data_IF_286862158020
#
_entry.id   IF_286862158020
#
_cell.length_a   1.000
_cell.length_b   1.000
_cell.length_c   1.000
_cell.angle_alpha   90.00
_cell.angle_beta   90.00
_cell.angle_gamma   90.00
#
_symmetry.space_group_name_H-M   'P 1'
#
loop_
_entity.id
_entity.type
_entity.pdbx_description
1 polymer ?
#
# COMPACT_ATOMS: atom_id res chain seq x y z
N UNK A 1 -8.62 -10.91 -27.65
CA UNK A 1 -9.89 -10.02 -27.59
C UNK A 1 -9.29 -8.38 -26.72
N UNK A 2 -9.42 -7.24 -26.82
CA UNK A 2 -8.65 -5.96 -25.93
C UNK A 2 -9.81 -5.57 -25.51
N UNK A 3 -10.00 -5.17 -24.33
CA UNK A 3 -11.58 -4.33 -23.79
C UNK A 3 -10.47 -2.65 -23.21
N UNK A 4 -11.11 -2.27 -23.96
CA UNK A 4 -11.01 -0.80 -23.27
C UNK A 4 -12.09 -0.17 -22.56
N UNK A 5 -12.14 0.52 -22.02
CA UNK A 5 -12.94 0.98 -20.32
C UNK A 5 -12.55 2.20 -20.30
N UNK A 6 -13.49 3.38 -20.48
CA UNK A 6 -13.34 4.51 -19.49
C UNK A 6 -14.59 5.12 -19.90
N UNK A 7 -14.98 6.10 -18.70
CA UNK A 7 -15.97 7.12 -18.56
C UNK A 7 -15.96 8.36 -18.98
N UNK A 8 -14.89 8.66 -19.55
CA UNK A 8 -14.25 10.28 -20.27
C UNK A 8 -14.79 9.42 -21.72
N UNK A 9 -15.27 10.99 -22.18
CA UNK A 9 -15.64 11.11 -23.84
C UNK A 9 -14.25 10.86 -24.46
N UNK A 10 -14.21 9.89 -25.17
CA UNK A 10 -13.29 9.73 -26.09
C UNK A 10 -11.89 9.17 -25.56
N UNK A 11 -11.98 8.49 -24.55
CA UNK A 11 -11.52 7.70 -23.41
C UNK A 11 -10.44 6.00 -23.87
N UNK A 12 -11.46 5.72 -24.73
CA UNK A 12 -10.91 4.66 -25.18
C UNK A 12 -9.93 4.66 -26.39
N UNK A 13 -9.73 5.89 -27.26
CA UNK A 13 -8.97 6.43 -28.43
C UNK A 13 -7.47 6.88 -27.33
N UNK A 14 -7.82 7.58 -26.21
CA UNK A 14 -6.97 7.84 -25.50
C UNK A 14 -5.99 6.52 -24.99
N UNK A 15 -6.42 5.91 -24.29
CA UNK A 15 -6.18 4.62 -23.74
C UNK A 15 -5.55 3.79 -24.72
N UNK A 16 -5.93 3.57 -25.82
CA UNK A 16 -5.05 3.19 -27.12
C UNK A 16 -3.82 3.60 -27.09
N UNK A 17 -3.67 5.34 -27.54
CA UNK A 17 -2.56 5.84 -27.80
C UNK A 17 -1.71 5.27 -26.47
N UNK A 18 -1.78 5.97 -25.38
CA UNK A 18 -1.04 5.99 -24.25
C UNK A 18 -0.55 4.40 -23.71
N UNK A 19 -1.70 2.86 -24.12
CA UNK A 19 -1.26 1.47 -24.43
C UNK A 19 0.37 1.44 -25.42
N UNK A 20 0.01 1.96 -26.75
CA UNK A 20 1.15 2.23 -27.69
C UNK A 20 2.81 2.83 -27.54
N UNK A 21 2.32 3.81 -26.84
CA UNK A 21 3.55 4.39 -26.36
C UNK A 21 4.29 4.06 -25.63
N UNK A 22 3.33 3.39 -24.43
CA UNK A 22 3.97 2.30 -23.63
C UNK A 22 4.61 1.13 -24.22
N UNK A 23 4.50 0.29 -25.56
CA UNK A 23 4.45 -0.82 -25.71
C UNK A 23 5.98 0.00 -26.85
N UNK A 24 5.67 1.11 -27.59
CA UNK A 24 6.84 1.70 -28.09
C UNK A 24 8.10 1.76 -27.19
N UNK A 25 7.99 2.35 -25.81
CA UNK A 25 9.11 2.63 -25.42
C UNK A 25 9.17 1.35 -24.83
N UNK A 26 8.80 -0.01 -24.60
CA UNK A 26 9.41 -1.53 -24.18
C UNK A 26 9.95 -1.67 -25.07
N UNK A 27 9.75 -1.50 -26.34
CA UNK A 27 10.12 -2.36 -27.37
C UNK A 27 11.49 -1.54 -27.80
N UNK A 28 11.55 -0.45 -27.98
CA UNK A 28 12.50 0.91 -27.85
C UNK A 28 12.38 1.03 -29.34
N UNK A 29 11.24 1.68 -29.86
CA UNK A 29 10.66 1.43 -31.35
C UNK A 29 10.39 3.24 -30.55
N UNK A 30 11.01 4.15 -31.67
CA UNK A 30 10.61 5.48 -32.13
C UNK A 30 9.37 5.76 -31.46
N UNK A 31 9.24 6.81 -30.46
CA UNK A 31 8.08 7.80 -30.14
C UNK A 31 8.14 9.13 -30.90
N UNK A 32 6.54 9.34 -31.06
CA UNK A 32 6.16 11.11 -31.44
C UNK A 32 7.49 11.65 -30.67
N UNK A 33 8.35 13.43 -31.42
CA UNK A 33 9.24 14.04 -30.30
C UNK A 33 8.39 15.01 -29.06
N UNK A 34 7.39 14.68 -29.68
CA UNK A 34 6.46 15.38 -28.11
C UNK A 34 5.75 14.68 -27.05
N UNK A 35 6.19 13.62 -27.06
CA UNK A 35 6.14 12.06 -25.43
C UNK A 35 7.24 12.28 -25.54
N UNK A 36 7.27 12.26 -23.76
CA UNK A 36 8.29 11.51 -23.02
C UNK A 36 7.47 9.61 -22.18
N UNK A 37 7.87 9.30 -22.37
CA UNK A 37 7.96 7.94 -21.53
C UNK A 37 9.88 7.24 -20.66
N UNK A 38 8.62 7.07 -19.41
CA UNK A 38 9.64 7.44 -17.96
C UNK A 38 9.49 5.91 -17.45
N UNK A 39 9.91 5.36 -16.42
CA UNK A 39 9.91 3.96 -15.97
C UNK A 39 9.58 5.13 -14.57
N UNK A 40 8.90 5.22 -13.77
CA UNK A 40 8.70 5.70 -12.45
C UNK A 40 9.28 4.12 -11.07
N UNK A 41 8.74 3.20 -11.57
CA UNK A 41 8.33 2.50 -10.62
C UNK A 41 8.94 1.07 -11.53
N UNK A 42 9.48 0.15 -10.90
CA UNK A 42 9.76 -1.30 -11.27
C UNK A 42 9.41 -2.78 -10.18
N UNK A 43 8.67 -3.38 -10.64
CA UNK A 43 8.66 -4.15 -9.49
C UNK A 43 7.80 -5.67 -9.84
N UNK A 44 6.85 -5.95 -9.20
CA UNK A 44 5.58 -7.04 -9.91
C UNK A 44 5.11 -6.28 -10.86
N UNK A 45 4.85 -5.33 -11.01
CA UNK A 45 4.14 -4.12 -11.91
C UNK A 45 5.11 -3.18 -12.30
N UNK A 46 4.80 -2.68 -13.30
CA UNK A 46 5.69 -1.53 -13.96
C UNK A 46 4.77 -0.14 -13.71
N UNK A 47 5.25 1.03 -13.37
CA UNK A 47 4.41 2.19 -13.53
C UNK A 47 5.75 2.69 -14.53
N UNK A 48 4.97 3.16 -15.39
CA UNK A 48 5.03 4.41 -16.72
C UNK A 48 4.80 5.74 -16.36
N UNK A 49 5.41 6.59 -16.50
CA UNK A 49 5.24 8.23 -16.68
C UNK A 49 4.74 8.37 -18.31
N UNK A 50 3.69 8.99 -18.86
CA UNK A 50 3.64 9.32 -20.40
C UNK A 50 3.22 10.83 -19.78
N UNK A 51 4.62 11.22 -20.82
CA UNK A 51 3.95 12.86 -20.44
C UNK A 51 3.59 13.28 -22.49
N UNK A 52 2.80 13.49 -22.67
CA UNK A 52 1.88 13.75 -24.12
C UNK A 52 1.00 14.83 -24.14
N UNK A 53 1.03 15.13 -25.81
CA UNK A 53 0.10 16.41 -25.86
C UNK A 53 -1.36 16.64 -25.29
N UNK A 54 -2.40 15.45 -24.50
CA UNK A 54 -3.22 15.07 -23.78
C UNK A 54 -3.13 15.08 -22.74
N UNK A 55 -1.77 14.86 -22.10
CA UNK A 55 -1.58 15.55 -20.89
C UNK A 55 -0.77 14.96 -20.24
N UNK A 56 -0.22 14.55 -18.65
CA UNK A 56 0.28 13.74 -18.01
C UNK A 56 -0.40 12.50 -17.30
N UNK A 57 0.10 11.58 -17.74
CA UNK A 57 -0.33 10.43 -16.87
C UNK A 57 0.64 9.03 -16.51
N UNK A 58 -0.15 8.35 -15.56
CA UNK A 58 0.55 6.87 -14.71
C UNK A 58 -0.34 5.85 -15.24
N UNK A 59 0.78 5.31 -16.21
CA UNK A 59 0.39 3.91 -16.93
C UNK A 59 0.66 2.80 -16.04
N UNK A 60 0.07 2.05 -15.05
CA UNK A 60 0.35 1.11 -14.35
C UNK A 60 0.10 -0.73 -15.03
N UNK A 61 0.81 -1.30 -15.24
CA UNK A 61 1.07 -2.34 -16.54
C UNK A 61 1.63 -3.55 -15.12
N UNK A 62 0.35 -4.44 -15.17
CA UNK A 62 0.27 -5.54 -14.09
C UNK A 62 0.68 -6.81 -15.17
N UNK A 63 2.22 -6.95 -14.33
CA UNK A 63 3.14 -7.83 -15.12
C UNK A 63 1.83 -9.54 -15.29
N UNK A 64 2.85 -10.21 -15.82
CA UNK A 64 1.95 -11.34 -15.97
C UNK A 64 1.06 -12.29 -15.28
N UNK A 65 0.46 -12.96 -15.66
CA UNK A 65 0.07 -13.90 -14.46
C UNK A 65 0.28 -15.30 -14.89
N UNK A 66 0.09 -16.18 -13.55
CA UNK A 66 0.25 -17.57 -13.72
C UNK A 66 -1.07 -17.83 -14.02
N UNK A 67 -0.81 -18.78 -15.22
CA UNK A 67 -2.09 -20.05 -15.69
C UNK A 67 -3.28 -19.93 -14.96
N UNK A 68 -3.27 -20.31 -13.63
CA UNK A 68 -4.46 -20.53 -13.13
C UNK A 68 -5.60 -18.92 -12.60
N UNK A 69 -4.44 -17.69 -12.43
CA UNK A 69 -4.51 -16.51 -12.30
C UNK A 69 -5.66 -15.98 -13.08
N UNK A 70 -4.56 -16.36 -14.12
CA UNK A 70 -5.22 -15.75 -15.77
C UNK A 70 -6.58 -16.41 -15.94
N UNK A 71 -6.90 -17.72 -16.18
CA UNK A 71 -8.31 -17.87 -16.17
C UNK A 71 -9.28 -17.34 -15.08
N UNK A 72 -9.16 -17.43 -14.02
CA UNK A 72 -9.63 -17.11 -12.81
C UNK A 72 -10.18 -15.39 -13.28
N UNK A 73 -9.16 -14.28 -12.57
CA UNK A 73 -9.58 -13.00 -13.81
C UNK A 73 -10.42 -12.92 -14.88
N UNK A 74 -10.20 -13.49 -16.24
CA UNK A 74 -10.30 -13.65 -17.47
C UNK A 74 -12.14 -14.19 -17.16
N UNK A 75 -12.24 -15.06 -16.46
CA UNK A 75 -13.58 -15.60 -16.47
C UNK A 75 -14.92 -15.07 -15.36
N UNK A 76 -13.89 -14.18 -14.09
CA UNK A 76 -14.76 -13.69 -13.61
C UNK A 76 -14.64 -12.37 -13.83
N UNK A 77 -14.15 -11.81 -14.77
CA UNK A 77 -13.85 -10.17 -14.89
C UNK A 77 -13.62 -9.63 -13.71
N UNK A 78 -13.27 -10.08 -12.89
CA UNK A 78 -11.99 -9.30 -11.10
C UNK A 78 -10.45 -8.95 -11.85
N UNK A 79 -10.38 -8.56 -12.61
CA UNK A 79 -9.06 -7.96 -13.34
C UNK A 79 -8.69 -6.76 -11.92
N UNK A 80 -7.13 -6.96 -12.13
CA UNK A 80 -6.45 -6.01 -11.23
C UNK A 80 -6.69 -4.44 -11.76
N UNK A 81 -6.52 -4.43 -12.81
CA UNK A 81 -6.81 -2.97 -13.27
C UNK A 81 -7.93 -2.74 -13.79
N UNK A 82 -9.03 -3.61 -13.72
CA UNK A 82 -10.61 -3.24 -13.73
C UNK A 82 -10.96 -2.54 -12.05
N UNK A 83 -10.13 -3.53 -11.48
CA UNK A 83 -10.39 -3.12 -9.87
C UNK A 83 -10.09 -2.05 -9.57
N UNK A 84 -8.96 -1.66 -9.88
CA UNK A 84 -8.26 -0.82 -9.44
C UNK A 84 -9.10 0.95 -10.34
N UNK A 85 -9.93 0.93 -11.14
CA UNK A 85 -10.63 1.56 -11.75
C UNK A 85 -11.81 2.10 -11.49
N UNK A 86 -12.24 1.24 -11.12
CA UNK A 86 -14.06 0.70 -10.47
C UNK A 86 -13.72 1.31 -8.63
N UNK A 87 -12.84 1.25 -8.06
CA UNK A 87 -12.13 1.46 -7.16
C UNK A 87 -11.95 2.96 -6.71
N UNK A 88 -11.18 3.25 -7.53
CA UNK A 88 -10.73 4.42 -8.43
C UNK A 88 -12.08 5.88 -8.26
N UNK A 89 -12.82 5.50 -8.96
CA UNK A 89 -14.36 5.97 -9.55
C UNK A 89 -15.27 6.23 -8.05
N UNK A 90 -14.71 5.22 -7.10
CA UNK A 90 -16.06 4.92 -6.29
C UNK A 90 -15.17 5.92 -5.07
N UNK A 91 -13.92 6.03 -4.95
CA UNK A 91 -12.94 7.16 -4.00
C UNK A 91 -13.70 8.67 -4.38
N UNK A 92 -13.83 8.81 -5.81
CA UNK A 92 -14.34 10.04 -6.44
C UNK A 92 -15.83 10.49 -5.93
N UNK A 93 -16.38 9.00 -6.11
CA UNK A 93 -17.98 9.77 -5.57
C UNK A 93 -17.96 10.06 -4.00
N UNK A 94 -17.23 9.48 -3.22
CA UNK A 94 -17.09 9.60 -1.69
C UNK A 94 -15.82 10.90 -1.64
N UNK A 95 -15.87 11.49 -2.61
CA UNK A 95 -14.84 13.13 -2.16
C UNK A 95 -13.39 12.77 -1.47
N UNK A 96 -12.91 11.18 -1.76
CA UNK A 96 -11.64 10.87 -1.30
C UNK A 96 -10.56 11.16 -2.07
N UNK A 97 -9.76 11.59 -1.84
CA UNK A 97 -8.49 11.74 -3.34
C UNK A 97 -7.77 10.50 -3.61
N UNK A 98 -8.12 10.32 -4.81
CA UNK A 98 -6.89 9.29 -5.55
C UNK A 98 -6.56 10.15 -6.73
N UNK A 99 -5.56 9.68 -7.38
CA UNK A 99 -5.22 10.46 -8.64
C UNK A 99 -6.04 10.18 -9.88
N UNK A 100 -6.73 11.09 -10.57
CA UNK A 100 -8.12 11.48 -11.52
C UNK A 100 -8.05 10.06 -12.40
N UNK A 101 -8.92 8.89 -12.32
CA UNK A 101 -8.93 7.85 -13.16
C UNK A 101 -9.29 7.71 -14.46
N UNK A 102 -8.60 7.63 -15.38
CA UNK A 102 -8.42 7.65 -17.20
C UNK A 102 -9.46 6.65 -17.65
N UNK A 103 -9.07 5.03 -17.10
CA UNK A 103 -9.66 4.48 -17.70
C UNK A 103 -8.72 3.27 -17.44
N UNK A 104 -8.86 1.47 -17.62
CA UNK A 104 -8.07 0.49 -17.77
C UNK A 104 -8.70 0.07 -19.11
N UNK A 105 -7.51 -0.40 -19.32
CA UNK A 105 -7.28 -1.89 -20.95
C UNK A 105 -7.20 -3.43 -19.90
N UNK A 106 -7.83 -4.33 -20.64
CA UNK A 106 -7.61 -6.10 -20.46
C UNK A 106 -7.35 -6.84 -21.55
N UNK A 107 -6.65 -7.48 -21.75
CA UNK A 107 -6.27 -8.10 -23.08
C UNK A 107 -6.68 -9.52 -22.32
N UNK A 108 -7.48 -10.07 -23.61
CA UNK A 108 -7.48 -11.55 -23.33
C UNK A 108 -7.36 -12.50 -24.39
N UNK A 109 -7.19 -14.08 -23.89
CA UNK A 109 -6.73 -14.89 -25.38
C UNK A 109 -8.04 -15.25 -25.92
N UNK A 110 -8.10 -16.41 -27.13
CA UNK A 110 -9.12 -16.96 -27.24
C UNK A 110 -10.20 -18.10 -26.12
N UNK A 111 -9.38 -17.77 -25.29
CA UNK A 111 -10.37 -18.57 -24.13
C UNK A 111 -10.81 -17.78 -23.35
N UNK A 112 -10.68 -16.76 -23.17
CA UNK A 112 -10.65 -15.75 -22.52
C UNK A 112 -10.22 -15.44 -21.28
N UNK A 113 -9.06 -15.64 -21.36
CA UNK A 113 -8.25 -16.18 -20.30
C UNK A 113 -7.25 -14.43 -20.01
N UNK A 114 -7.11 -13.87 -18.99
CA UNK A 114 -6.52 -12.39 -19.32
C UNK A 114 -5.15 -12.59 -19.26
N UNK A 115 -4.69 -12.06 -20.00
CA UNK A 115 -2.70 -11.75 -20.52
C UNK A 115 -2.20 -10.67 -20.16
N UNK A 116 -2.96 -10.12 -20.29
CA UNK A 116 -2.40 -8.49 -19.96
C UNK A 116 -3.60 -7.65 -19.52
N UNK A 117 -2.89 -6.41 -18.59
CA UNK A 117 -3.48 -5.35 -18.37
C UNK A 117 -3.27 -4.40 -17.64
N UNK A 118 -3.45 -3.05 -17.91
CA UNK A 118 -3.16 -1.59 -17.49
C UNK A 118 -4.46 -1.07 -17.10
N UNK A 119 -3.59 -0.11 -15.81
CA UNK A 119 -4.72 1.04 -15.33
C UNK A 119 -3.98 2.36 -15.36
N UNK A 120 -4.86 3.13 -16.04
CA UNK A 120 -4.50 4.83 -16.21
C UNK A 120 -5.06 5.40 -15.39
N UNK A 121 -4.24 6.66 -14.98
CA UNK A 121 -4.55 7.66 -13.99
C UNK A 121 -4.15 8.59 -14.16
N UNK A 122 -4.50 9.95 -14.26
CA UNK A 122 -3.71 11.53 -14.37
C UNK A 122 -2.48 11.17 -13.52
N UNK A 123 -0.89 11.88 -13.61
CA UNK A 123 -0.32 12.19 -12.87
C UNK A 123 -0.29 13.26 -12.08
N UNK A 124 0.14 12.75 -10.62
CA UNK A 124 -0.36 14.36 -9.72
C UNK A 124 1.38 13.98 -9.20
N UNK A 125 1.53 15.57 -8.78
CA UNK A 125 3.26 15.76 -8.03
C UNK A 125 2.85 15.38 -6.70
N UNK A 126 3.30 14.64 -6.26
CA UNK A 126 3.12 14.25 -4.77
C UNK A 126 4.44 15.26 -4.01
N UNK A 127 4.18 15.56 -3.12
CA UNK A 127 5.23 16.35 -2.45
C UNK A 127 5.99 15.12 -1.63
N UNK A 128 5.53 14.49 -0.52
CA UNK A 128 6.30 13.18 -0.38
C UNK A 128 5.18 11.67 -0.91
N UNK A 129 6.17 11.35 -1.54
CA UNK A 129 4.98 9.53 -2.12
C UNK A 129 5.02 8.56 -1.42
N UNK A 130 6.09 8.45 0.13
CA UNK A 130 5.96 7.70 1.26
C UNK A 130 5.72 8.55 2.73
N UNK A 131 4.96 7.48 3.38
CA UNK A 131 5.16 8.07 4.83
C UNK A 131 5.98 6.90 5.60
N UNK A 132 6.44 6.37 5.36
CA UNK A 132 7.74 5.14 6.04
C UNK A 132 8.59 5.74 6.61
N UNK A 133 9.37 6.90 6.41
CA UNK A 133 10.42 7.71 7.38
C UNK A 133 9.53 7.57 8.49
N UNK A 134 8.28 8.31 8.74
CA UNK A 134 7.75 8.90 10.18
C UNK A 134 6.71 7.66 10.58
N UNK A 135 6.30 6.51 9.85
CA UNK A 135 6.21 5.33 10.17
C UNK A 135 7.44 4.48 11.21
N UNK A 136 8.19 4.94 10.51
CA UNK A 136 9.36 4.71 11.09
C UNK A 136 10.02 4.78 12.66
N UNK A 137 9.42 6.20 12.46
CA UNK A 137 9.81 6.80 13.95
C UNK A 137 11.11 7.97 13.53
N UNK A 138 11.98 7.61 12.25
CA UNK A 138 12.88 8.03 11.99
C UNK A 138 12.88 9.91 11.28
N UNK A 139 11.43 9.94 10.60
CA UNK A 139 10.82 11.27 10.76
C UNK A 139 10.44 11.49 11.76
N UNK A 140 9.76 12.76 12.40
CA UNK A 140 8.59 13.28 13.22
C UNK A 140 7.80 14.67 12.70
N UNK A 141 6.86 14.36 12.38
CA UNK A 141 6.06 15.64 12.43
C UNK A 141 4.82 15.56 13.23
N UNK A 142 3.95 16.72 13.61
CA UNK A 142 3.04 16.39 14.05
C UNK A 142 1.42 16.87 13.57
N UNK A 143 1.79 17.55 13.34
CA UNK A 143 0.99 17.89 12.02
C UNK A 143 0.76 17.16 10.89
N UNK A 144 1.51 16.13 10.33
CA UNK A 144 1.30 15.65 9.44
C UNK A 144 0.44 14.47 10.12
N UNK A 145 1.18 13.66 10.86
CA UNK A 145 0.49 12.66 11.60
C UNK A 145 -0.85 12.86 12.26
N UNK A 146 -1.12 14.13 12.79
CA UNK A 146 -2.36 14.90 13.15
C UNK A 146 -3.33 14.61 12.35
N UNK A 147 -3.09 15.62 10.82
CA UNK A 147 -4.21 15.12 9.81
C UNK A 147 -3.66 14.20 9.32
N UNK A 148 -2.97 13.28 9.09
CA UNK A 148 -2.95 11.63 8.72
C UNK A 148 -4.38 10.84 9.77
N UNK A 149 -4.38 10.96 10.87
CA UNK A 149 -5.53 10.90 11.85
C UNK A 149 -6.23 10.78 11.19
N UNK A 150 -6.88 12.33 10.84
CA UNK A 150 -8.00 12.99 10.89
C UNK A 150 -8.54 12.29 9.33
N UNK A 151 -7.55 12.53 8.43
CA UNK A 151 -7.93 11.12 7.14
C UNK A 151 -8.67 10.38 7.60
N UNK A 152 -7.67 9.53 7.86
CA UNK A 152 -8.23 7.84 8.08
C UNK A 152 -9.39 7.49 8.50
N UNK A 153 -9.74 8.93 9.86
CA UNK A 153 -10.96 8.12 10.50
C UNK A 153 -12.47 8.80 9.43
N UNK A 154 -12.31 10.03 8.72
CA UNK A 154 -12.99 10.24 7.68
C UNK A 154 -12.99 9.61 6.53
N UNK A 155 -11.93 8.46 6.31
CA UNK A 155 -12.34 7.65 5.28
C UNK A 155 -12.86 5.86 5.61
N UNK A 156 -12.42 5.89 6.98
CA UNK A 156 -13.16 4.88 7.66
C UNK A 156 -14.76 5.01 8.23
N UNK A 157 -15.29 6.48 7.90
CA UNK A 157 -16.59 7.19 7.98
C UNK A 157 -17.14 6.49 7.28
N UNK A 158 -16.69 6.79 5.67
CA UNK A 158 -17.21 6.79 4.41
C UNK A 158 -17.22 5.71 4.15
N UNK A 159 -17.09 4.45 5.45
CA UNK A 159 -17.20 2.95 4.63
C UNK A 159 -15.84 2.17 4.08
N UNK A 160 -14.85 3.07 4.16
CA UNK A 160 -13.99 2.49 3.21
C UNK A 160 -12.87 1.82 3.86
N UNK A 161 -12.52 0.29 3.61
CA UNK A 161 -11.39 -0.81 3.83
C UNK A 161 -10.31 -0.47 2.71
N UNK A 162 -9.42 -0.16 2.63
CA UNK A 162 -7.86 -0.70 1.73
C UNK A 162 -7.43 -1.21 3.03
N UNK A 163 -7.57 -2.89 2.03
CA UNK A 163 -6.45 -4.33 2.42
C UNK A 163 -5.02 -4.19 2.72
N UNK A 164 -4.30 -3.04 1.69
CA UNK A 164 -2.89 -3.13 1.81
C UNK A 164 -2.41 -1.44 1.88
N UNK A 165 -3.53 -0.59 3.05
CA UNK A 165 -3.14 0.36 3.62
C UNK A 165 -1.67 0.51 4.66
N UNK A 166 -0.86 0.62 3.74
CA UNK A 166 0.36 0.73 4.44
C UNK A 166 1.43 2.51 3.88
N UNK A 167 1.87 2.52 4.34
CA UNK A 167 2.78 3.88 4.52
C UNK A 167 2.96 3.94 2.71
N UNK A 168 3.35 3.74 1.99
CA UNK A 168 4.01 3.42 0.50
C UNK A 168 2.79 4.07 -0.25
N UNK A 169 1.44 3.42 0.11
CA UNK A 169 0.53 3.62 -0.48
C UNK A 169 -0.55 5.43 0.21
N UNK A 170 -0.24 5.71 0.44
CA UNK A 170 -0.83 7.00 1.48
C UNK A 170 0.11 7.86 0.90
N UNK A 171 0.11 8.52 -0.16
CA UNK A 171 1.21 9.47 -0.67
C UNK A 171 0.74 11.15 -0.36
N UNK A 172 1.34 11.93 0.16
CA UNK A 172 0.66 13.46 -0.15
C UNK A 172 1.29 14.40 -0.41
N UNK A 173 0.19 15.77 -0.73
CA UNK A 173 1.04 16.88 -1.25
C UNK A 173 0.92 17.86 -0.12
N UNK A 174 1.92 18.53 0.47
CA UNK A 174 1.74 20.17 1.69
C UNK A 174 1.44 20.59 0.68
N UNK A 175 0.28 21.46 0.56
CA UNK A 175 0.63 23.13 0.68
C UNK A 175 1.08 24.23 1.73
N UNK A 176 1.88 24.52 1.28
CA UNK A 176 3.09 25.29 2.12
C UNK A 176 2.60 26.48 1.95
N UNK A 177 1.53 26.87 1.79
CA UNK A 177 0.73 28.37 1.74
C UNK A 177 0.03 28.45 2.48
N UNK A 178 -0.97 27.29 3.28
CA UNK A 178 -2.07 26.78 3.91
C UNK A 178 -1.42 25.80 5.30
N UNK A 179 -0.04 25.17 5.05
CA UNK A 179 0.15 23.99 5.78
C UNK A 179 -0.79 22.97 6.05
N UNK A 180 -1.49 22.75 4.98
CA UNK A 180 -2.68 22.01 4.31
C UNK A 180 -2.30 20.59 3.77
N UNK A 181 -2.40 19.84 4.48
CA UNK A 181 -2.23 18.13 3.97
C UNK A 181 -3.10 17.70 2.79
N UNK A 182 -3.26 16.96 1.93
CA UNK A 182 -4.14 16.57 1.39
C UNK A 182 -3.21 14.89 0.41
N UNK A 183 -4.10 14.01 1.25
CA UNK A 183 -3.26 12.46 1.38
C UNK A 183 -4.55 11.89 0.48
N UNK A 184 -3.76 11.33 -0.74
CA UNK A 184 -4.45 10.23 -1.78
C UNK A 184 -3.92 9.02 -1.34
N UNK A 185 -4.95 8.02 -2.16
CA UNK A 185 -4.93 6.31 -1.80
C UNK A 185 -4.48 6.02 -3.07
N UNK A 186 -3.27 5.24 -3.07
CA UNK A 186 -3.02 4.69 -4.35
C UNK A 186 -2.75 3.00 -4.35
N UNK A 187 -2.76 2.00 -5.65
CA UNK A 187 -2.57 0.76 -5.44
C UNK A 187 -4.36 0.15 -4.82
N UNK A 188 -4.73 0.63 -5.94
CA UNK A 188 -6.53 0.46 -5.47
C UNK A 188 -7.01 -1.05 -5.40
N UNK A 189 -6.44 -1.99 -6.05
CA UNK A 189 -6.56 -3.08 -6.67
C UNK A 189 -7.39 -3.89 -5.65
N UNK A 190 -7.11 -3.48 -4.10
CA UNK A 190 -7.72 -4.50 -3.07
C UNK A 190 -8.65 -2.97 -1.93
N UNK A 191 -9.39 -3.48 -2.53
CA UNK A 191 -10.76 -2.12 -1.49
C UNK A 191 -11.92 -2.68 -1.21
N UNK A 192 -12.50 -2.21 -0.29
CA UNK A 192 -13.68 -3.12 0.24
C UNK A 192 -14.72 -1.81 0.58
N UNK A 193 -15.93 -1.30 0.27
CA UNK A 193 -16.92 -0.09 0.52
C UNK A 193 -17.92 -0.79 1.20
N UNK A 194 -18.41 -0.35 2.38
CA UNK A 194 -19.46 -0.27 3.23
C UNK A 194 -20.15 0.72 3.11
N UNK A 195 -21.44 0.88 3.38
CA UNK A 195 -22.28 1.68 3.33
C UNK A 195 -22.60 2.33 4.59
N UNK A 196 -22.13 1.58 5.51
CA UNK A 196 -22.13 2.17 6.59
C UNK A 196 -20.55 2.39 7.33
N UNK A 197 -20.14 3.42 8.53
CA UNK A 197 -19.13 3.85 8.99
C UNK A 197 -18.51 2.45 9.80
N UNK A 198 -16.84 2.01 9.53
CA UNK A 198 -16.17 1.04 9.61
C UNK A 198 -16.50 0.74 10.87
N UNK A 199 -16.56 -0.47 11.70
CA UNK A 199 -16.84 -0.86 13.45
C UNK A 199 -14.82 -0.52 13.92
N UNK A 200 -14.69 -0.30 15.25
CA UNK A 200 -13.79 0.05 15.72
C UNK A 200 -12.80 -1.34 15.44
N UNK A 201 -13.11 -2.71 15.72
CA UNK A 201 -12.46 -3.87 15.27
C UNK A 201 -11.72 -3.62 13.64
N UNK A 202 -12.78 -3.24 12.57
CA UNK A 202 -12.59 -3.35 11.26
C UNK A 202 -10.73 -2.36 11.48
N UNK A 203 -11.68 -0.73 11.79
CA UNK A 203 -10.63 0.19 11.61
C UNK A 203 -9.31 -0.50 12.59
N UNK A 204 -9.02 -0.87 13.17
CA UNK A 204 -8.13 -1.68 13.79
C UNK A 204 -7.00 -2.45 13.17
N UNK A 205 -7.94 -3.56 12.60
CA UNK A 205 -7.16 -4.44 11.54
C UNK A 205 -6.42 -3.55 10.05
N UNK A 206 -7.15 -2.21 10.09
CA UNK A 206 -7.23 -1.58 8.76
C UNK A 206 -5.54 -0.42 9.06
N UNK A 207 -5.51 -0.48 10.31
CA UNK A 207 -4.26 0.52 10.55
C UNK A 207 -3.31 0.01 11.08
N UNK A 208 -3.64 -1.41 11.59
CA UNK A 208 -2.37 -2.00 12.46
C UNK A 208 -1.01 -2.36 11.60
N UNK A 209 -1.02 -1.60 10.25
CA UNK A 209 0.31 -2.16 9.88
C UNK A 209 0.97 -0.98 9.28
N UNK A 210 -0.30 0.27 9.61
CA UNK A 210 1.09 1.72 9.16
C UNK A 210 1.77 2.47 10.18
N UNK A 211 2.11 1.92 11.32
CA UNK A 211 3.18 2.52 12.23
C UNK A 211 3.76 1.26 12.87
N UNK A 212 5.16 1.21 12.95
CA UNK A 212 5.42 0.19 14.14
C UNK A 212 6.74 1.48 15.02
N UNK A 213 6.63 2.63 15.18
CA UNK A 213 6.87 3.34 16.07
C UNK A 213 5.92 3.88 17.02
N UNK A 214 6.10 3.83 18.74
CA UNK A 214 4.80 4.23 19.16
C UNK A 214 4.52 5.26 19.78
N UNK A 215 5.39 6.12 19.40
CA UNK A 215 5.23 7.49 19.70
C UNK A 215 4.17 8.14 18.73
N UNK A 216 4.85 8.05 17.27
CA UNK A 216 3.90 8.21 15.95
C UNK A 216 2.46 7.69 15.89
N UNK A 217 2.97 6.08 16.54
CA UNK A 217 1.34 5.66 16.69
C UNK A 217 0.42 6.28 17.32
N UNK A 218 1.14 6.68 18.77
CA UNK A 218 0.34 7.09 19.68
C UNK A 218 -0.40 8.57 19.21
N UNK A 219 0.25 9.40 18.88
CA UNK A 219 -0.71 10.44 17.99
C UNK A 219 -1.18 10.51 16.97
N UNK A 220 -1.13 9.47 16.43
CA UNK A 220 -2.29 9.11 15.32
C UNK A 220 -3.25 8.23 15.75
N UNK A 221 -3.51 7.58 16.80
CA UNK A 221 -3.94 7.21 17.90
C UNK A 221 -4.99 8.05 18.22
N UNK A 222 -4.42 9.36 18.64
CA UNK A 222 -5.26 10.30 19.71
C UNK A 222 -6.02 10.62 18.58
N UNK A 223 -5.46 11.43 17.18
CA UNK A 223 -6.00 12.33 16.42
C UNK A 223 -7.58 11.66 16.26
N UNK A 224 -6.88 10.02 15.44
CA UNK A 224 -8.02 9.39 14.92
C UNK A 224 -9.33 9.20 15.75
N UNK A 225 -9.19 9.12 16.99
CA UNK A 225 -9.82 8.36 18.54
C UNK A 225 -10.85 9.90 18.42
N UNK A 226 -10.17 10.90 18.51
CA UNK A 226 -11.19 12.34 18.67
C UNK A 226 -11.52 12.57 17.69
N UNK A 227 -11.65 12.33 16.00
CA UNK A 227 -12.05 12.48 14.89
C UNK A 227 -13.31 11.44 14.88
N UNK A 228 -13.21 10.20 15.69
CA UNK A 228 -14.36 9.20 15.32
C UNK A 228 -14.75 9.17 16.82
N UNK A 229 -15.14 10.64 17.91
CA UNK A 229 -15.62 10.20 18.92
C UNK A 229 -15.27 9.65 19.98
N UNK A 230 -14.17 9.00 19.65
CA UNK A 230 -13.70 7.29 20.67
C UNK A 230 -13.32 7.52 21.66
N UNK A 231 -13.22 7.45 22.88
CA UNK A 231 -12.22 7.12 23.90
C UNK A 231 -10.51 6.88 23.73
N UNK A 232 -9.81 7.92 23.80
CA UNK A 232 -8.29 8.04 23.44
C UNK A 232 -7.52 6.81 24.15
N UNK A 233 -7.37 7.08 25.27
CA UNK A 233 -6.54 6.23 25.73
C UNK A 233 -7.22 4.72 25.29
N UNK A 234 -8.33 4.03 25.57
CA UNK A 234 -8.76 2.66 24.99
C UNK A 234 -7.94 2.67 24.18
N UNK A 235 -8.66 3.17 23.12
CA UNK A 235 -8.32 3.16 21.24
C UNK A 235 -6.60 3.00 21.06
N UNK A 236 -5.91 4.05 22.10
CA UNK A 236 -4.08 4.30 21.62
C UNK A 236 -3.98 2.52 22.16
N UNK A 237 -4.73 2.26 23.34
CA UNK A 237 -3.77 0.76 23.69
C UNK A 237 -3.97 -0.46 22.84
N UNK A 238 -5.48 0.23 22.34
CA UNK A 238 -6.25 -1.24 21.54
C UNK A 238 -4.81 -1.17 20.05
N UNK A 239 -4.61 -0.03 19.67
CA UNK A 239 -3.71 0.15 18.24
C UNK A 239 -2.53 0.03 18.02
N UNK A 240 -1.81 -0.07 19.21
CA UNK A 240 -0.31 -0.13 19.62
C UNK A 240 -0.15 -1.54 20.20
N UNK A 241 -1.79 -2.50 20.52
CA UNK A 241 -1.33 -3.76 20.89
C UNK A 241 -1.68 -4.62 19.49
N UNK A 242 -2.53 -4.56 18.72
CA UNK A 242 -2.68 -4.58 17.12
C UNK A 242 -1.78 -4.21 16.20
N UNK A 243 -0.64 -2.95 16.52
CA UNK A 243 0.27 -2.81 15.77
C UNK A 243 1.38 -3.69 16.11
N UNK A 244 1.69 -3.82 17.29
CA UNK A 244 2.78 -4.99 18.11
C UNK A 244 2.21 -5.98 17.51
N UNK A 245 1.05 -6.75 17.21
CA UNK A 245 1.12 -8.13 17.05
C UNK A 245 1.40 -8.59 15.69
N UNK A 246 0.93 -7.11 14.69
CA UNK A 246 1.21 -7.82 13.08
C UNK A 246 2.74 -7.39 13.03
N UNK A 247 3.26 -6.42 13.41
CA UNK A 247 4.95 -6.33 13.17
C UNK A 247 6.10 -7.54 13.81
N UNK A 248 4.99 -8.31 15.23
CA UNK A 248 5.91 -9.16 15.47
C UNK A 248 6.19 -10.34 15.01
N UNK A 249 4.91 -10.69 14.13
CA UNK A 249 4.45 -11.82 13.23
C UNK A 249 5.28 -11.47 11.87
N UNK A 250 5.44 -10.34 11.56
CA UNK A 250 5.58 -9.59 9.98
C UNK A 250 7.58 -9.69 10.14
N UNK A 251 7.94 -8.93 11.10
CA UNK A 251 9.64 -8.69 11.10
C UNK A 251 10.55 -9.70 11.07
N UNK A 252 10.06 -10.85 11.93
CA UNK A 252 10.88 -12.15 11.83
C UNK A 252 10.95 -13.09 10.51
N UNK A 253 9.77 -12.70 9.65
CA UNK A 253 9.35 -13.55 8.42
C UNK A 253 10.69 -12.67 7.25
N UNK A 254 10.44 -11.50 7.14
CA UNK A 254 10.81 -10.48 6.60
C UNK A 254 12.11 -10.30 6.54
N UNK A 255 12.68 -10.73 8.04
CA UNK A 255 14.36 -10.79 8.13
C UNK A 255 15.16 -11.92 7.77
N UNK A 256 14.58 -12.88 7.91
CA UNK A 256 14.56 -13.98 7.54
C UNK A 256 14.92 -13.90 5.58
N UNK A 257 13.73 -13.55 4.92
CA UNK A 257 13.74 -13.70 3.28
C UNK A 257 14.54 -12.48 2.98
N UNK A 258 15.31 -11.55 3.31
CA UNK A 258 15.79 -10.39 2.93
C UNK A 258 17.48 -11.02 3.88
N UNK A 259 17.81 -11.63 4.55
CA UNK A 259 19.26 -12.51 5.23
C UNK A 259 19.81 -13.24 4.32
N UNK A 260 18.61 -14.34 3.72
CA UNK A 260 19.07 -15.13 2.58
C UNK A 260 19.64 -14.41 1.23
N UNK A 261 19.47 -13.35 0.86
CA UNK A 261 19.95 -12.33 -0.39
C UNK A 261 20.87 -11.61 0.06
N UNK A 262 22.48 -11.89 0.50
CA UNK A 262 23.12 -11.71 0.47
C UNK A 262 23.51 -10.05 1.06
N UNK A 263 22.63 -9.59 1.88
CA UNK A 263 23.67 -8.56 2.70
C UNK A 263 24.64 -8.64 3.89
N UNK A 264 25.88 -8.66 3.58
CA UNK A 264 26.70 -8.54 4.30
C UNK A 264 26.76 -8.65 6.04
N UNK A 265 25.54 -8.33 6.39
CA UNK A 265 26.12 -8.52 8.01
C UNK A 265 24.84 -9.69 8.35
N UNK A 266 25.67 -10.87 9.13
CA UNK A 266 25.00 -11.84 9.23
C UNK A 266 24.26 -12.52 9.26
N UNK A 267 23.42 -13.29 8.56
CA UNK A 267 22.55 -14.01 7.81
C UNK A 267 22.13 -15.14 9.38
N UNK A 268 23.01 -15.14 9.89
CA UNK A 268 23.14 -16.12 11.06
C UNK A 268 22.28 -15.18 12.51
N UNK A 269 22.52 -14.16 12.37
CA UNK A 269 21.71 -13.53 13.32
C UNK A 269 20.28 -13.06 13.42
N UNK A 270 19.67 -12.70 12.26
CA UNK A 270 18.32 -13.31 11.69
C UNK A 270 17.56 -14.26 11.63
N UNK A 271 18.51 -15.34 11.48
CA UNK A 271 18.00 -16.85 11.36
C UNK A 271 17.67 -16.99 12.80
N UNK A 272 18.66 -16.78 13.82
CA UNK A 272 18.52 -16.79 15.19
C UNK A 272 16.98 -16.45 16.11
N UNK A 273 16.65 -14.71 15.50
CA UNK A 273 15.66 -14.37 15.98
C UNK A 273 14.64 -15.21 15.05
N UNK A 274 14.29 -15.83 14.08
CA UNK A 274 13.41 -16.13 13.16
C UNK A 274 13.01 -17.66 13.96
N UNK A 275 14.08 -18.24 14.41
CA UNK A 275 13.66 -19.48 15.26
C UNK A 275 13.43 -19.19 16.79
N UNK A 276 14.01 -18.09 16.98
CA UNK A 276 13.24 -17.95 18.66
C UNK A 276 11.98 -17.46 18.35
N UNK A 277 11.67 -16.84 17.46
CA UNK A 277 10.20 -16.47 16.89
C UNK A 277 9.11 -17.93 16.74
N UNK A 278 9.72 -18.83 16.09
CA UNK A 278 9.26 -20.08 15.62
C UNK A 278 8.77 -20.97 16.88
N UNK A 279 9.93 -21.27 17.40
CA UNK A 279 10.01 -21.60 19.41
C UNK A 279 9.02 -20.88 20.11
N UNK A 280 8.99 -19.47 19.98
CA UNK A 280 7.97 -19.18 21.49
C UNK A 280 6.56 -18.72 21.03
N UNK A 281 6.15 -19.31 19.26
CA UNK A 281 5.11 -19.45 18.70
C UNK A 281 4.38 -20.70 18.74
N UNK A 282 5.59 -21.68 19.13
CA UNK A 282 4.62 -23.00 19.35
C UNK A 282 4.65 -23.05 21.08
N UNK A 283 5.63 -22.46 21.72
CA UNK A 283 5.22 -22.50 23.22
C UNK A 283 3.54 -21.85 23.46
N UNK A 284 3.86 -20.42 23.11
CA UNK A 284 2.31 -19.86 23.24
C UNK A 284 1.08 -20.98 23.26
N UNK A 285 1.19 -21.70 21.70
CA UNK A 285 0.31 -22.68 21.86
C UNK A 285 -0.03 -23.59 22.72
N UNK A 286 0.47 -23.81 23.36
CA UNK A 286 0.59 -25.05 24.33
C UNK A 286 0.17 -24.74 26.07
N UNK A 287 0.72 -23.29 26.30
CA UNK A 287 0.61 -22.77 27.75
C UNK A 287 -1.15 -22.73 27.97
N UNK A 288 -1.60 -23.22 29.06
CA UNK A 288 -2.98 -23.34 29.28
C UNK A 288 -3.34 -22.26 29.52
N UNK A 289 -2.69 -21.16 30.33
CA UNK A 289 -2.78 -19.54 30.84
C UNK A 289 -2.78 -18.36 30.01
N UNK A 290 -4.14 -17.35 29.81
CA UNK A 290 -4.47 -16.44 28.97
C UNK A 290 -3.12 -15.77 29.62
N UNK A 291 -2.79 -15.54 30.84
CA UNK A 291 -2.04 -14.41 31.50
C UNK A 291 -0.82 -14.37 31.09
N UNK A 292 -0.19 -15.69 31.17
CA UNK A 292 0.83 -16.76 30.92
C UNK A 292 1.50 -16.25 29.17
N UNK A 293 0.32 -16.24 28.47
CA UNK A 293 0.68 -16.15 27.15
C UNK A 293 0.68 -14.57 26.94
N UNK A 294 -0.07 -13.77 27.31
CA UNK A 294 0.28 -12.29 27.29
C UNK A 294 1.84 -11.89 27.30
N UNK A 295 1.65 -12.14 29.01
CA UNK A 295 3.44 -11.88 29.16
C UNK A 295 4.65 -12.78 28.37
N UNK A 296 4.49 -13.74 27.71
CA UNK A 296 5.29 -14.25 26.63
C UNK A 296 5.07 -13.79 25.79
N UNK A 297 3.81 -12.52 25.27
CA UNK A 297 3.87 -12.22 24.11
C UNK A 297 4.17 -10.87 24.55
N UNK A 298 4.32 -9.87 25.36
CA UNK A 298 5.11 -8.77 25.74
C UNK A 298 6.63 -8.86 25.76
N UNK A 299 6.99 -10.05 26.36
CA UNK A 299 8.53 -9.80 26.72
C UNK A 299 9.35 -10.06 25.55
N UNK A 300 8.35 -11.18 24.29
CA UNK A 300 8.76 -11.04 22.62
C UNK A 300 9.03 -10.02 21.76
N UNK A 301 7.90 -8.81 22.18
CA UNK A 301 7.67 -8.07 21.58
C UNK A 301 9.20 -6.78 22.18
N UNK A 302 9.12 -6.84 23.15
CA UNK A 302 10.35 -6.08 24.02
C UNK A 302 11.66 -6.64 23.64
N UNK A 303 11.45 -8.10 23.22
CA UNK A 303 12.62 -8.50 22.86
C UNK A 303 13.23 -7.91 21.04
N UNK A 304 12.08 -8.19 19.91
CA UNK A 304 12.06 -7.83 18.81
C UNK A 304 12.64 -6.08 18.91
N UNK A 305 11.73 -5.25 19.43
CA UNK A 305 12.35 -3.89 19.77
C UNK A 305 13.80 -3.95 19.96
N UNK A 306 14.23 -4.36 20.75
CA UNK A 306 15.46 -4.30 21.52
C UNK A 306 16.72 -4.72 20.21
N UNK A 307 16.28 -6.11 19.68
CA UNK A 307 17.03 -6.30 18.50
C UNK A 307 17.11 -5.71 17.05
N UNK A 308 15.81 -5.79 16.54
CA UNK A 308 15.78 -5.20 15.16
C UNK A 308 15.48 -3.56 15.21
N UNK A 309 16.40 -3.13 14.90
CA UNK A 309 16.71 -1.57 14.74
C UNK A 309 15.73 -1.18 13.54
N UNK A 310 15.38 0.32 13.15
CA UNK A 310 14.85 0.65 12.71
C UNK A 310 15.23 0.78 11.05
N UNK A 311 16.92 0.68 11.04
CA UNK A 311 17.45 0.58 10.12
C UNK A 311 16.98 -0.77 8.94
N UNK A 312 17.17 -1.85 10.05
CA UNK A 312 17.07 -3.79 9.73
C UNK A 312 15.62 -3.33 9.28
N UNK A 313 14.77 -2.94 9.65
CA UNK A 313 12.89 -2.48 9.05
C UNK A 313 13.08 -2.22 8.24
N UNK A 314 13.94 -0.85 7.38
CA UNK A 314 14.22 -0.10 6.71
C UNK A 314 14.11 -1.00 5.37
N UNK A 315 15.59 -1.37 5.62
CA UNK A 315 15.98 -2.35 4.77
C UNK A 315 14.87 -3.59 4.08
N UNK A 316 14.63 -4.35 5.26
CA UNK A 316 13.49 -5.34 4.94
C UNK A 316 12.73 -4.88 4.21
N UNK A 317 11.93 -3.99 4.41
CA UNK A 317 10.76 -3.54 3.63
C UNK A 317 11.30 -2.46 2.02
N UNK A 318 12.47 -1.34 1.88
CA UNK A 318 12.74 -1.39 0.95
C UNK A 318 13.28 -2.39 -0.50
N UNK A 319 13.59 -3.15 0.21
CA UNK A 319 14.14 -4.51 -0.58
C UNK A 319 13.08 -5.58 -0.93
N UNK A 320 11.76 -5.46 -0.43
CA UNK A 320 10.31 -5.86 -0.86
C UNK A 320 9.98 -5.15 -2.01
N UNK A 321 10.01 -3.43 -2.24
CA UNK A 321 9.06 -2.54 -2.91
C UNK A 321 9.69 -2.34 -4.83
N UNK A 322 11.24 -2.50 -4.37
CA UNK A 322 11.80 -2.23 -5.47
C UNK A 322 12.17 -0.71 -5.60
N UNK A 323 12.07 -0.15 -4.54
CA UNK A 323 12.54 1.49 -4.22
C UNK A 323 13.95 1.69 -4.97
N UNK A 324 14.74 2.27 -6.16
CA UNK A 324 16.11 2.53 -5.96
C UNK A 324 16.47 3.05 -4.56
N UNK A 325 18.00 2.82 -4.83
CA UNK A 325 18.81 3.01 -4.00
C UNK A 325 19.21 4.10 -3.55
#
# INVERSE_FOLDING_TARGET
MTKYQSVQPQGEALLKTLRQYVEAFTEGKPISPEVACQVIYQGRNTLYRVECPEGDFVVKHFGSLRLLRSAYYGWTNTGKARRSYLNALQLESLSLPTPEPIGYIEQHDALGMLIDSYYICRYTAMTESTLQPYAAGEKYSEPLIKALGEYLANLHECGVVHEDLSPGNIPYILDESTGTYTFYLVDLNRMHFSPYALSRQVSLRNLERLFHSHKACDLLAKSYAEARGWEVASFTKELQAACDQFWLKRLPKLARRYSMRAYGTSTKHYLRLYHRYLWRRRLRRILPSSSLKQRLFAEEIAFYRRHLQPEDVRRALANREGYPK
#
